data_IF_221150845540
#
_entry.id   IF_221150845540
#
_cell.length_a   1.000
_cell.length_b   1.000
_cell.length_c   1.000
_cell.angle_alpha   90.00
_cell.angle_beta   90.00
_cell.angle_gamma   90.00
#
_symmetry.space_group_name_H-M   'P 1'
#
loop_
_entity.id
_entity.type
_entity.pdbx_description
1 polymer ?
#
# COMPACT_ATOMS: atom_id res chain seq x y z
N UNK A 1 43.84 -61.07 46.97
CA UNK A 1 44.09 -59.54 46.38
C UNK A 1 42.95 -59.57 45.46
N UNK A 2 42.13 -59.15 45.23
CA UNK A 2 41.32 -58.56 44.02
C UNK A 2 41.14 -56.86 43.99
N UNK A 3 41.82 -56.66 43.37
CA UNK A 3 42.09 -54.80 42.69
C UNK A 3 41.37 -54.89 41.85
N UNK A 4 39.94 -53.78 42.32
CA UNK A 4 38.73 -53.30 41.76
C UNK A 4 39.21 -52.16 40.96
N UNK A 5 39.20 -52.14 39.42
CA UNK A 5 39.63 -50.73 38.67
C UNK A 5 38.66 -50.30 38.49
N UNK A 6 38.16 -49.10 39.05
CA UNK A 6 37.14 -48.29 38.42
C UNK A 6 37.10 -47.49 37.50
N UNK A 7 36.39 -48.45 36.33
CA UNK A 7 36.67 -47.37 35.22
C UNK A 7 35.61 -46.17 35.36
N UNK A 8 36.06 -45.06 35.10
CA UNK A 8 35.42 -43.79 34.77
C UNK A 8 34.65 -43.31 33.40
N UNK A 9 33.56 -44.08 33.04
CA UNK A 9 32.81 -43.51 32.28
C UNK A 9 32.74 -41.64 31.87
N UNK A 10 33.37 -41.27 31.38
CA UNK A 10 32.58 -39.60 30.63
C UNK A 10 32.08 -39.71 29.87
N UNK A 11 30.92 -39.17 30.48
CA UNK A 11 29.51 -38.96 29.56
C UNK A 11 29.70 -37.89 29.36
N UNK A 12 30.44 -37.65 27.95
CA UNK A 12 30.48 -36.44 27.28
C UNK A 12 29.16 -36.19 26.80
N UNK A 13 27.98 -35.11 27.56
CA UNK A 13 26.75 -34.19 26.90
C UNK A 13 27.44 -33.50 25.61
N UNK A 14 27.38 -33.92 24.57
CA UNK A 14 27.12 -33.19 23.65
C UNK A 14 26.13 -32.29 23.34
N UNK A 15 26.73 -31.13 23.97
CA UNK A 15 25.62 -29.88 23.58
C UNK A 15 25.19 -29.63 21.73
N UNK A 16 24.04 -29.94 21.39
CA UNK A 16 23.21 -29.64 20.33
C UNK A 16 23.02 -28.38 20.24
N UNK A 17 23.90 -27.27 19.94
CA UNK A 17 23.49 -25.84 19.77
C UNK A 17 22.32 -26.21 18.10
N UNK A 18 21.27 -25.92 18.11
CA UNK A 18 20.57 -25.95 17.01
C UNK A 18 20.60 -24.39 16.48
N UNK A 19 21.30 -24.14 15.92
CA UNK A 19 21.41 -22.91 14.70
C UNK A 19 19.77 -22.57 14.72
N UNK A 20 19.11 -21.90 15.43
CA UNK A 20 17.92 -21.51 14.64
C UNK A 20 17.85 -20.90 13.75
N UNK A 21 17.61 -20.64 12.56
CA UNK A 21 16.89 -19.87 11.62
C UNK A 21 15.99 -19.11 11.93
N UNK A 22 16.68 -18.01 12.35
CA UNK A 22 16.05 -16.30 12.69
C UNK A 22 15.53 -16.08 11.17
N UNK A 23 14.59 -16.38 10.58
CA UNK A 23 14.08 -15.55 9.48
C UNK A 23 13.83 -14.63 10.22
N UNK A 24 14.51 -13.33 9.73
CA UNK A 24 14.63 -12.13 9.55
C UNK A 24 13.42 -11.78 8.47
N UNK A 25 12.19 -12.08 9.06
CA UNK A 25 11.23 -10.97 7.82
C UNK A 25 11.51 -9.83 7.82
N UNK A 26 11.97 -9.58 6.60
CA UNK A 26 12.52 -8.07 6.45
C UNK A 26 10.93 -7.91 5.81
N UNK A 27 10.17 -7.46 6.55
CA UNK A 27 9.13 -6.55 5.72
C UNK A 27 9.53 -5.72 4.70
N UNK A 28 9.10 -5.10 3.77
CA UNK A 28 9.31 -4.56 2.85
C UNK A 28 9.32 -3.11 3.59
N UNK A 29 10.21 -1.88 3.65
CA UNK A 29 9.76 -0.85 4.00
C UNK A 29 9.07 0.05 3.04
N UNK A 30 7.67 0.64 4.04
CA UNK A 30 6.55 1.75 2.80
C UNK A 30 7.61 2.45 2.98
N UNK A 31 7.11 3.30 1.76
CA UNK A 31 7.10 4.92 1.87
C UNK A 31 6.03 5.74 1.98
N UNK A 32 5.88 6.71 3.01
CA UNK A 32 4.56 7.40 3.26
C UNK A 32 4.52 8.06 1.71
N UNK A 33 3.46 7.92 1.22
CA UNK A 33 3.61 9.10 0.11
C UNK A 33 2.29 9.76 0.13
N UNK A 34 2.20 10.62 -0.06
CA UNK A 34 1.70 12.03 -0.33
C UNK A 34 1.49 12.72 -1.95
N UNK A 35 0.26 13.56 -2.08
CA UNK A 35 0.34 14.42 -3.39
C UNK A 35 -0.57 15.42 -3.20
N UNK A 36 -0.68 15.70 -4.91
CA UNK A 36 -2.09 16.69 -4.97
C UNK A 36 -2.75 16.33 -6.45
N UNK A 37 -4.57 16.14 -6.06
CA UNK A 37 -4.46 15.84 -7.44
C UNK A 37 -5.32 17.28 -7.98
N UNK A 38 -5.35 17.64 -8.80
CA UNK A 38 -6.38 18.29 -9.81
C UNK A 38 -6.67 17.95 -11.44
N UNK A 39 -8.10 18.48 -11.27
CA UNK A 39 -8.75 19.00 -12.42
C UNK A 39 -9.10 20.08 -13.29
N UNK A 40 -8.17 19.89 -14.12
CA UNK A 40 -8.55 21.58 -15.11
C UNK A 40 -7.72 22.47 -14.40
N UNK A 41 -6.86 22.16 -13.64
CA UNK A 41 -5.78 23.17 -12.89
C UNK A 41 -7.06 23.45 -11.64
N UNK A 42 -7.72 23.15 -10.99
CA UNK A 42 -8.56 23.14 -9.81
C UNK A 42 -8.10 22.23 -9.09
N UNK A 43 -7.87 22.49 -7.67
CA UNK A 43 -7.66 21.26 -6.48
C UNK A 43 -9.22 20.16 -6.67
N UNK A 44 -8.86 18.90 -6.81
CA UNK A 44 -10.15 17.62 -7.13
C UNK A 44 -11.00 18.26 -5.19
N UNK A 45 -11.74 18.28 -5.39
CA UNK A 45 -12.72 18.62 -4.10
C UNK A 45 -13.18 17.06 -3.44
N UNK A 46 -13.57 17.05 -2.34
CA UNK A 46 -13.75 15.35 -1.50
C UNK A 46 -15.11 14.85 -2.15
N UNK A 47 -14.23 13.53 -2.28
CA UNK A 47 -15.49 12.49 -2.62
C UNK A 47 -14.42 11.61 -3.53
N UNK A 48 -13.27 11.86 -3.41
CA UNK A 48 -13.15 10.98 -5.01
C UNK A 48 -11.67 9.97 -4.06
N UNK A 49 -11.49 9.00 -4.35
CA UNK A 49 -10.07 8.53 -4.16
C UNK A 49 -9.11 8.20 -5.09
N UNK A 50 -7.56 8.14 -4.53
CA UNK A 50 -6.65 7.91 -5.76
C UNK A 50 -6.42 6.52 -5.40
N UNK A 51 -5.84 5.44 -6.38
CA UNK A 51 -5.90 4.35 -6.16
C UNK A 51 -4.34 4.12 -6.87
N UNK A 52 -3.44 3.89 -6.34
CA UNK A 52 -2.28 3.10 -6.84
C UNK A 52 -2.13 1.37 -7.21
N UNK A 53 -1.95 1.14 -8.22
CA UNK A 53 -1.81 -0.37 -8.26
C UNK A 53 -0.77 -0.72 -9.00
N UNK A 54 -0.23 -1.73 -8.71
CA UNK A 54 1.40 -2.03 -9.19
C UNK A 54 0.67 -3.54 -10.10
N UNK A 55 0.92 -3.99 -11.43
CA UNK A 55 0.95 -4.77 -12.23
C UNK A 55 1.75 -5.30 -11.93
N UNK A 56 2.87 -5.39 -11.79
CA UNK A 56 4.11 -6.39 -11.28
C UNK A 56 4.44 -7.30 -10.40
N UNK A 57 3.53 -6.17 -9.57
CA UNK A 57 3.94 -7.02 -8.02
C UNK A 57 2.40 -7.61 -7.20
N UNK A 58 1.43 -6.60 -8.07
CA UNK A 58 0.09 -7.07 -7.20
C UNK A 58 -0.56 -6.23 -6.34
N UNK A 59 0.28 -5.25 -6.12
CA UNK A 59 0.30 -4.71 -5.01
C UNK A 59 -0.89 -3.55 -4.83
N UNK A 60 -1.61 -3.43 -4.35
CA UNK A 60 -2.70 -1.91 -4.55
C UNK A 60 -2.54 -1.12 -2.84
N UNK A 61 -3.17 0.05 -3.33
CA UNK A 61 -2.96 1.33 -1.89
C UNK A 61 -4.19 2.37 -2.55
N UNK A 62 -4.80 2.30 -1.37
CA UNK A 62 -5.99 3.63 -1.72
C UNK A 62 -5.82 4.33 -0.38
N UNK A 63 -5.85 5.55 -0.84
CA UNK A 63 -6.58 6.71 -0.57
C UNK A 63 -7.26 7.93 -0.52
N UNK A 64 -8.14 8.13 0.74
CA UNK A 64 -9.28 9.73 0.19
C UNK A 64 -8.47 10.77 0.09
N UNK A 65 -9.09 11.43 -1.27
CA UNK A 65 -8.56 12.82 -1.70
C UNK A 65 -10.04 14.10 -0.93
N UNK A 66 -8.81 14.90 -0.38
CA UNK A 66 -9.26 15.96 0.48
C UNK A 66 -9.92 17.09 -0.17
N UNK A 67 -10.60 18.10 0.46
CA UNK A 67 -11.73 19.24 0.13
C UNK A 67 -10.21 20.12 -0.70
N UNK A 68 -9.12 19.75 -0.82
CA UNK A 68 -7.87 20.71 -1.36
C UNK A 68 -7.33 19.45 -2.42
N UNK A 69 -8.08 18.59 -2.82
CA UNK A 69 -7.43 17.76 -4.11
C UNK A 69 -5.88 16.98 -3.16
N UNK A 70 -5.82 16.98 -1.74
CA UNK A 70 -4.43 16.65 -1.40
C UNK A 70 -4.89 15.05 -0.86
N UNK A 71 -4.05 14.23 -0.98
CA UNK A 71 -4.23 12.17 -0.33
C UNK A 71 -2.74 12.10 0.02
N UNK A 72 -2.65 11.30 1.31
CA UNK A 72 -1.49 10.73 2.10
C UNK A 72 -2.11 8.83 2.19
N UNK A 73 -1.24 8.32 1.94
CA UNK A 73 -1.31 6.97 1.96
C UNK A 73 -0.85 6.91 3.58
N UNK A 74 -1.52 6.44 4.48
CA UNK A 74 -0.61 6.63 5.95
C UNK A 74 -0.26 5.47 6.48
N UNK A 75 -0.50 4.32 5.58
CA UNK A 75 0.23 3.13 6.09
C UNK A 75 1.53 2.73 4.99
N UNK A 76 1.79 3.69 4.23
CA UNK A 76 2.43 3.84 2.87
C UNK A 76 2.52 2.77 2.16
N UNK A 77 3.31 3.19 1.03
CA UNK A 77 3.14 2.16 -0.18
C UNK A 77 4.70 1.87 -0.44
N UNK A 78 4.42 0.50 -1.03
CA UNK A 78 5.68 -0.20 -1.35
C UNK A 78 6.41 0.44 -2.60
N UNK A 79 7.77 0.66 -2.52
CA UNK A 79 8.50 1.21 -3.24
C UNK A 79 8.16 0.00 -4.72
N UNK A 80 7.98 0.92 -5.60
CA UNK A 80 7.49 0.26 -7.00
C UNK A 80 6.78 0.87 -8.05
N UNK A 81 6.44 0.78 -9.65
CA UNK A 81 6.10 1.40 -10.02
C UNK A 81 3.97 1.06 -10.53
N UNK A 82 3.62 2.28 -10.34
CA UNK A 82 2.12 2.06 -9.96
C UNK A 82 1.30 2.68 -11.16
N UNK A 83 0.32 1.87 -11.88
CA UNK A 83 -0.59 2.79 -12.44
C UNK A 83 -1.91 3.46 -11.36
N UNK A 84 -1.60 4.80 -11.84
CA UNK A 84 -2.76 5.37 -10.82
C UNK A 84 -4.21 5.64 -11.52
N UNK A 85 -5.26 5.46 -11.01
CA UNK A 85 -6.68 5.57 -11.02
C UNK A 85 -7.42 6.14 -10.15
N UNK A 86 -8.65 7.21 -10.60
CA UNK A 86 -9.13 7.80 -9.61
C UNK A 86 -10.38 7.65 -9.53
N UNK A 87 -11.27 7.61 -8.38
CA UNK A 87 -12.55 6.99 -8.72
C UNK A 87 -13.29 8.26 -7.53
N UNK A 88 -14.58 7.74 -7.43
CA UNK A 88 -15.61 8.69 -6.86
C UNK A 88 -16.22 7.76 -6.08
N UNK A 89 -15.83 8.57 -4.70
CA UNK A 89 -16.80 7.30 -3.62
C UNK A 89 -18.10 7.94 -3.44
N UNK A 90 -18.45 6.32 -4.14
CA UNK A 90 -19.77 5.87 -4.03
C UNK A 90 -20.17 5.92 -2.84
N UNK A 91 -21.28 6.17 -2.43
CA UNK A 91 -21.64 6.29 -0.98
C UNK A 91 -22.42 5.00 -0.70
N UNK A 92 -21.66 3.73 0.29
CA UNK A 92 -21.82 2.97 0.43
C UNK A 92 -23.16 2.55 1.31
N UNK A 93 -23.85 3.91 1.42
CA UNK A 93 -25.02 3.29 2.07
C UNK A 93 -26.25 3.31 0.99
N UNK A 94 -26.33 2.11 1.19
CA UNK A 94 -27.90 1.49 0.47
C UNK A 94 -28.68 2.69 0.89
N UNK A 95 -29.49 3.35 -0.62
CA UNK A 95 -30.21 4.51 -0.39
C UNK A 95 -31.59 3.66 -0.21
N UNK A 96 -31.92 3.79 0.88
CA UNK A 96 -33.23 3.37 1.59
C UNK A 96 -34.61 3.99 0.49
N UNK A 97 -36.09 3.10 0.28
CA UNK A 97 -37.20 3.81 -0.73
C UNK A 97 -37.10 4.87 -0.41
N UNK A 98 -37.02 5.66 -1.42
CA UNK A 98 -37.17 7.12 -1.61
C UNK A 98 -36.34 8.26 -1.15
N UNK A 99 -34.82 7.68 -1.31
CA UNK A 99 -33.52 8.64 -1.23
C UNK A 99 -32.66 8.46 -2.27
N UNK A 100 -32.76 9.42 -3.36
CA UNK A 100 -31.79 9.76 -3.74
C UNK A 100 -30.31 9.80 -3.22
N UNK A 101 -29.34 8.60 -3.77
CA UNK A 101 -28.20 9.02 -3.70
C UNK A 101 -27.56 10.18 -3.45
N UNK A 102 -26.61 11.33 -2.62
CA UNK A 102 -26.44 12.26 -3.84
C UNK A 102 -25.28 11.65 -4.36
N UNK A 103 -25.27 12.09 -5.73
CA UNK A 103 -24.63 12.18 -6.87
C UNK A 103 -23.42 13.00 -6.42
N UNK A 104 -22.22 12.98 -5.79
CA UNK A 104 -21.09 13.44 -6.05
C UNK A 104 -20.76 14.21 -7.49
N UNK A 105 -21.13 15.22 -7.98
CA UNK A 105 -20.92 15.18 -9.41
C UNK A 105 -19.31 15.68 -9.51
N UNK A 106 -18.72 14.92 -9.38
CA UNK A 106 -17.04 14.82 -9.51
C UNK A 106 -17.16 14.29 -11.19
N UNK A 107 -17.14 15.23 -12.29
CA UNK A 107 -16.41 14.87 -13.50
C UNK A 107 -15.35 14.60 -13.88
N UNK A 108 -15.18 13.32 -13.33
CA UNK A 108 -14.14 12.61 -13.70
C UNK A 108 -13.63 11.70 -14.80
N UNK A 109 -12.65 12.28 -15.89
CA UNK A 109 -13.08 11.68 -17.00
C UNK A 109 -12.74 10.67 -16.90
N UNK A 110 -13.48 9.76 -17.81
CA UNK A 110 -13.71 8.52 -18.03
C UNK A 110 -11.77 7.08 -17.82
N UNK A 111 -11.22 7.99 -18.20
CA UNK A 111 -9.54 7.50 -18.54
C UNK A 111 -8.95 7.82 -17.84
N UNK A 112 -9.16 8.21 -16.69
CA UNK A 112 -8.44 7.88 -15.10
C UNK A 112 -9.21 7.25 -14.18
N UNK A 113 -10.62 6.24 -14.57
CA UNK A 113 -11.02 5.50 -14.32
C UNK A 113 -10.92 3.99 -13.83
N UNK A 114 -10.08 3.83 -14.93
CA UNK A 114 -10.34 2.35 -15.57
C UNK A 114 -8.29 1.94 -15.33
N UNK A 115 -7.65 1.30 -14.88
CA UNK A 115 -6.68 0.66 -15.09
C UNK A 115 -5.77 0.46 -16.71
N UNK A 116 -6.83 0.33 -17.16
CA UNK A 116 -6.54 -0.07 -19.10
C UNK A 116 -6.38 1.36 -19.32
N UNK A 117 -6.99 2.48 -19.31
CA UNK A 117 -6.72 3.55 -20.01
C UNK A 117 -6.07 4.82 -19.20
N UNK A 118 -5.74 4.63 -18.21
CA UNK A 118 -5.06 6.14 -17.40
C UNK A 118 -3.78 5.53 -18.33
N UNK A 119 -3.55 7.43 -18.17
CA UNK A 119 -1.95 7.55 -18.49
C UNK A 119 -1.09 7.78 -16.95
N UNK A 120 -1.61 7.99 -15.74
CA UNK A 120 -1.41 8.57 -14.71
C UNK A 120 -0.38 7.15 -14.16
N UNK A 121 0.77 7.56 -13.89
CA UNK A 121 1.94 6.56 -13.00
C UNK A 121 2.82 6.98 -12.03
N UNK A 122 2.81 6.85 -11.37
CA UNK A 122 3.63 6.91 -10.00
C UNK A 122 4.46 5.99 -9.93
N UNK A 123 5.63 6.47 -9.79
CA UNK A 123 7.17 5.01 -9.38
C UNK A 123 7.55 5.76 -7.94
N UNK A 124 7.39 5.28 -6.77
CA UNK A 124 7.46 5.24 -5.30
C UNK A 124 8.31 4.69 -5.29
N UNK A 125 9.58 5.92 -4.45
CA UNK A 125 11.55 4.82 -3.79
C UNK A 125 11.40 6.26 -2.41
N UNK A 126 12.38 5.42 -1.89
CA UNK A 126 12.98 6.61 -0.62
C UNK A 126 13.28 7.56 -1.05
N UNK A 127 12.85 8.56 -1.09
CA UNK A 127 13.07 10.20 -1.45
C UNK A 127 12.51 10.68 -2.48
N UNK A 128 11.06 9.83 -3.23
CA UNK A 128 10.43 9.82 -4.83
C UNK A 128 8.96 10.00 -4.21
N UNK A 129 8.12 10.60 -3.38
CA UNK A 129 7.22 10.45 -2.24
C UNK A 129 5.98 10.66 -2.27
N UNK A 130 6.38 12.38 -3.41
CA UNK A 130 5.25 13.33 -3.17
C UNK A 130 5.01 13.54 -4.87
N UNK A 131 3.55 13.61 -5.19
CA UNK A 131 3.20 13.54 -6.61
C UNK A 131 2.20 14.23 -6.71
N UNK A 132 1.98 14.43 -8.02
CA UNK A 132 1.36 15.99 -8.67
C UNK A 132 0.54 15.20 -9.33
N UNK A 133 -0.73 15.08 -9.64
CA UNK A 133 -1.53 14.46 -10.79
C UNK A 133 -2.70 15.69 -11.00
N UNK A 134 -2.69 16.06 -13.03
CA UNK A 134 -3.01 17.03 -13.46
C UNK A 134 -4.12 16.27 -14.13
N UNK A 135 -5.54 16.05 -14.08
CA UNK A 135 -6.53 15.79 -15.00
C UNK A 135 -7.17 16.44 -16.28
N UNK A 136 -7.10 16.06 -17.23
CA UNK A 136 -7.84 17.06 -18.39
C UNK A 136 -8.21 16.14 -19.09
#
# INVERSE_FOLDING_TARGET
>A
MVSFRFGVLAIAVGLFTLPGCGETSTMPKTVEVAGTVTLNGKPLTEGAMINFTSSSTGDAAIAKIGPDGRFLFDNGVLPGTYQVTITSLESDTLPGPGVTPPTLNLEIPSKYTDLTSTDLKATVAPGNDEFTFDLK
#
